data_IF_602973380420
#
_entry.id   IF_602973380420
#
_cell.length_a   1.000
_cell.length_b   1.000
_cell.length_c   1.000
_cell.angle_alpha   90.00
_cell.angle_beta   90.00
_cell.angle_gamma   90.00
#
_symmetry.space_group_name_H-M   'P 1'
#
loop_
_entity.id
_entity.type
_entity.pdbx_description
1 polymer ?
#
# COMPACT_ATOMS: atom_id res chain seq x y z
N UNK A 1 -16.33 7.03 -2.01
CA UNK A 1 -15.56 5.98 -3.22
C UNK A 1 -17.05 5.07 -2.54
N UNK A 2 -18.44 5.42 -3.17
CA UNK A 2 -19.45 4.78 -2.14
C UNK A 2 -20.02 3.25 -3.01
N UNK A 3 -18.83 2.93 -3.96
CA UNK A 3 -19.43 1.39 -4.44
C UNK A 3 -18.26 0.35 -3.88
N UNK A 4 -18.69 -0.67 -3.19
CA UNK A 4 -17.89 -1.86 -1.91
C UNK A 4 -17.27 -2.11 -2.60
N UNK A 5 -15.85 -2.94 -2.23
CA UNK A 5 -14.84 -3.62 -2.94
C UNK A 5 -15.45 -5.45 -3.11
N UNK A 6 -15.83 -5.88 -3.43
CA UNK A 6 -16.46 -7.58 -3.64
C UNK A 6 -15.27 -8.17 -3.02
N UNK A 7 -13.93 -8.29 -3.68
CA UNK A 7 -13.02 -8.94 -3.35
C UNK A 7 -11.41 -8.74 -3.19
N UNK A 8 -10.55 -9.32 -3.20
CA UNK A 8 -9.14 -8.99 -2.93
C UNK A 8 -8.61 -8.32 -4.46
N UNK A 9 -9.10 -9.25 -5.66
CA UNK A 9 -9.18 -8.62 -7.04
C UNK A 9 -9.46 -7.42 -7.22
N UNK A 10 -10.18 -6.92 -7.00
CA UNK A 10 -11.85 -6.09 -7.13
C UNK A 10 -10.61 -4.51 -6.39
N UNK A 11 -9.69 -4.89 -5.15
CA UNK A 11 -8.59 -4.16 -4.46
C UNK A 11 -7.52 -3.78 -5.13
N UNK A 12 -6.89 -4.92 -5.90
CA UNK A 12 -6.29 -5.02 -6.38
C UNK A 12 -5.96 -4.73 -7.86
N UNK A 13 -7.12 -4.51 -8.41
CA UNK A 13 -7.56 -3.47 -10.19
C UNK A 13 -7.94 -2.51 -9.22
N UNK A 14 -8.49 -1.69 -8.61
CA UNK A 14 -8.59 -0.55 -8.01
C UNK A 14 -6.85 0.02 -7.63
N UNK A 15 -5.84 -0.91 -7.19
CA UNK A 15 -4.59 -0.24 -6.69
C UNK A 15 -4.36 0.35 -8.49
N UNK A 16 -4.31 -0.96 -9.72
CA UNK A 16 -3.65 -0.98 -10.73
C UNK A 16 -4.01 0.37 -11.48
N UNK A 17 -5.33 0.68 -11.36
CA UNK A 17 -5.53 2.01 -12.10
C UNK A 17 -5.35 3.33 -11.18
N UNK A 18 -4.78 3.40 -10.11
CA UNK A 18 -4.84 4.57 -9.76
C UNK A 18 -3.56 4.65 -8.92
N UNK A 19 -2.52 3.64 -8.72
CA UNK A 19 -1.02 3.53 -8.07
C UNK A 19 -0.06 2.95 -8.53
N UNK A 20 -0.35 1.78 -9.61
CA UNK A 20 0.39 1.36 -10.46
C UNK A 20 0.50 1.66 -11.55
N UNK A 21 -0.49 2.29 -12.07
CA UNK A 21 -0.48 2.92 -13.30
C UNK A 21 0.41 4.34 -13.56
N UNK A 22 0.43 5.15 -12.47
CA UNK A 22 1.59 6.10 -12.20
C UNK A 22 3.07 5.79 -11.98
N UNK A 23 3.00 4.44 -11.74
CA UNK A 23 4.17 4.06 -11.49
C UNK A 23 4.72 3.58 -13.09
N UNK A 24 4.00 2.90 -13.51
CA UNK A 24 4.66 2.46 -14.89
C UNK A 24 4.20 3.33 -16.05
N UNK A 25 3.38 4.67 -15.68
CA UNK A 25 3.77 5.90 -16.84
C UNK A 25 5.07 6.63 -16.64
N UNK A 26 5.27 6.66 -15.44
CA UNK A 26 6.66 7.42 -14.41
C UNK A 26 7.83 6.15 -15.29
N UNK A 27 7.77 5.31 -15.77
CA UNK A 27 8.58 3.92 -16.08
C UNK A 27 8.82 4.19 -17.29
N UNK A 28 7.61 4.35 -18.14
CA UNK A 28 7.57 4.47 -19.32
C UNK A 28 8.15 5.97 -20.16
N UNK A 29 8.09 7.21 -19.06
CA UNK A 29 8.98 8.58 -19.30
C UNK A 29 10.69 8.35 -19.70
N UNK A 30 10.74 7.59 -18.55
CA UNK A 30 11.88 7.35 -18.15
C UNK A 30 13.14 6.64 -19.10
N UNK A 31 12.13 5.53 -19.59
CA UNK A 31 13.05 4.03 -20.09
C UNK A 31 11.74 3.50 -21.40
N UNK A 32 11.52 4.01 -22.29
CA UNK A 32 10.02 3.05 -22.60
C UNK A 32 10.29 1.99 -23.50
N UNK A 33 11.60 1.65 -23.23
CA UNK A 33 12.35 0.42 -23.67
C UNK A 33 12.29 -0.89 -23.11
N UNK A 34 13.17 -0.76 -21.96
CA UNK A 34 13.26 -1.16 -20.34
C UNK A 34 11.55 -1.41 -19.92
N UNK A 35 10.77 -0.44 -19.54
CA UNK A 35 9.14 -0.26 -18.65
C UNK A 35 8.58 -1.44 -19.03
N UNK A 36 8.25 -2.02 -20.45
CA UNK A 36 7.12 -3.07 -20.42
C UNK A 36 7.64 -4.20 -19.57
N UNK A 37 9.08 -4.65 -19.41
CA UNK A 37 9.96 -5.81 -18.95
C UNK A 37 9.16 -6.02 -17.02
N UNK A 38 8.69 -5.03 -17.02
CA UNK A 38 8.77 -4.37 -15.53
C UNK A 38 7.27 -4.50 -15.19
N UNK A 39 6.27 -4.45 -15.83
CA UNK A 39 5.19 -3.77 -15.48
C UNK A 39 4.35 -4.70 -14.48
N UNK A 40 4.51 -5.49 -14.01
CA UNK A 40 4.22 -6.50 -12.89
C UNK A 40 5.17 -6.33 -12.03
N UNK A 41 6.03 -5.46 -11.89
CA UNK A 41 6.73 -5.11 -10.92
C UNK A 41 6.16 -3.84 -9.80
N UNK A 42 5.63 -2.72 -10.96
CA UNK A 42 5.03 -1.70 -11.03
C UNK A 42 3.86 -2.17 -10.53
N UNK A 43 2.51 -3.43 -10.85
CA UNK A 43 2.20 -4.02 -10.26
C UNK A 43 1.98 -4.25 -8.69
N UNK A 44 2.90 -4.83 -8.51
CA UNK A 44 3.08 -4.89 -7.24
C UNK A 44 3.60 -3.66 -6.18
N UNK A 45 4.66 -3.06 -7.10
CA UNK A 45 4.98 -1.32 -5.63
C UNK A 45 3.42 -0.95 -5.81
N UNK A 46 2.28 -0.26 -7.29
CA UNK A 46 1.51 0.09 -6.85
C UNK A 46 0.52 -0.72 -5.68
N UNK A 47 0.21 -2.36 -5.60
CA UNK A 47 -0.89 -2.42 -4.96
C UNK A 47 -0.16 -1.88 -3.23
N UNK A 48 1.37 -2.53 -2.91
CA UNK A 48 1.80 -2.12 -1.92
C UNK A 48 2.07 -0.33 -1.45
N UNK A 49 1.87 0.46 -2.35
CA UNK A 49 1.78 1.67 -1.88
C UNK A 49 0.40 1.85 -1.63
N UNK A 50 -0.65 1.96 -2.60
CA UNK A 50 -2.35 2.13 -2.02
C UNK A 50 -2.65 1.73 -1.50
N UNK A 51 -2.77 0.37 -0.87
CA UNK A 51 -3.07 -0.23 0.44
C UNK A 51 -2.55 0.63 1.39
N UNK A 52 -1.54 0.95 1.92
CA UNK A 52 -0.46 1.27 2.80
C UNK A 52 -1.32 2.81 2.93
N UNK A 53 -1.33 3.31 1.75
CA UNK A 53 -2.28 4.70 2.01
C UNK A 53 -3.70 4.90 2.11
N UNK A 54 -3.82 3.73 1.77
CA UNK A 54 -5.40 3.51 2.65
C UNK A 54 -5.88 3.31 4.15
N UNK A 55 -4.89 2.41 4.54
CA UNK A 55 -4.59 2.32 5.81
C UNK A 55 -4.16 3.38 6.59
N UNK A 56 -3.18 4.14 5.96
CA UNK A 56 -2.82 5.80 6.86
C UNK A 56 -3.93 6.54 6.66
N UNK A 57 -5.05 6.26 5.90
CA UNK A 57 -6.44 7.32 5.82
C UNK A 57 -7.46 6.99 5.83
N UNK A 58 -7.16 5.59 6.93
CA UNK A 58 -8.28 4.99 7.34
C UNK A 58 -9.20 5.79 8.52
N UNK A 59 -8.97 6.37 8.97
CA UNK A 59 -9.63 7.08 9.91
C UNK A 59 -10.36 8.15 9.30
N UNK A 60 -10.03 8.65 8.07
CA UNK A 60 -11.07 9.71 7.51
C UNK A 60 -11.61 8.87 6.16
N UNK A 61 -11.24 7.85 6.17
CA UNK A 61 -12.78 7.22 4.98
C UNK A 61 -13.33 6.43 6.28
N UNK A 62 -13.19 5.75 7.78
CA UNK A 62 -14.76 5.98 8.56
C UNK A 62 -15.27 7.14 8.70
N UNK A 63 -14.52 8.37 8.75
CA UNK A 63 -15.46 9.77 8.98
C UNK A 63 -16.32 9.82 7.79
N UNK A 64 -15.80 9.17 6.94
CA UNK A 64 -16.78 9.50 5.22
C UNK A 64 -17.73 8.52 5.24
N UNK A 65 -18.09 7.45 6.39
CA UNK A 65 -18.62 6.65 5.91
C UNK A 65 -18.25 5.66 4.48
N UNK A 66 -16.82 6.09 4.47
CA UNK A 66 -16.33 5.02 2.79
C UNK A 66 -15.44 3.81 3.70
N UNK A 67 -15.53 2.74 2.95
CA UNK A 67 -15.21 1.42 3.16
C UNK A 67 -14.27 0.93 1.84
N UNK A 68 -12.87 0.73 1.85
CA UNK A 68 -12.32 0.23 1.23
C UNK A 68 -11.70 -0.90 1.12
N UNK A 69 -11.63 -1.68 2.23
CA UNK A 69 -12.11 -3.02 2.81
C UNK A 69 -12.54 -4.23 1.76
N UNK A 70 -12.02 -5.06 0.98
CA UNK A 70 -13.04 -5.80 0.75
C UNK A 70 -13.69 -6.78 1.68
N UNK A 71 -14.97 -7.11 1.00
CA UNK A 71 -16.29 -7.43 1.70
C UNK A 71 -15.47 -9.34 2.13
N UNK A 72 -14.96 -9.82 1.32
CA UNK A 72 -14.44 -10.84 1.73
C UNK A 72 -13.45 -10.95 2.86
N UNK A 73 -12.38 -9.87 3.05
CA UNK A 73 -11.62 -9.52 4.13
C UNK A 73 -12.33 -9.19 5.14
N UNK A 74 -13.68 -8.68 5.24
CA UNK A 74 -14.20 -8.28 5.97
C UNK A 74 -15.26 -9.21 6.89
N UNK A 75 -15.88 -10.15 6.02
CA UNK A 75 -16.43 -11.19 6.00
C UNK A 75 -15.02 -12.15 6.65
N UNK A 76 -14.21 -12.70 6.89
CA UNK A 76 -13.06 -13.69 6.89
C UNK A 76 -12.90 -12.95 8.70
N UNK A 77 -13.07 -11.62 8.36
CA UNK A 77 -12.47 -11.18 9.92
C UNK A 77 -13.44 -10.89 11.04
N UNK A 78 -15.22 -11.07 10.33
CA UNK A 78 -16.14 -11.45 11.40
C UNK A 78 -16.70 -10.07 11.65
N UNK A 79 -16.84 -9.21 10.48
CA UNK A 79 -17.51 -7.89 10.45
C UNK A 79 -18.25 -7.51 8.79
N UNK A 80 -18.66 -6.39 9.08
CA UNK A 80 -19.27 -5.79 8.14
C UNK A 80 -18.87 -4.33 7.32
N UNK A 81 -19.17 -4.23 6.14
CA UNK A 81 -18.22 -2.49 6.19
C UNK A 81 -18.86 -1.76 6.78
N UNK A 82 -20.66 -1.77 7.14
CA UNK A 82 -21.44 -0.67 7.73
C UNK A 82 -20.51 -0.78 9.62
N UNK A 83 -20.70 -2.00 9.83
CA UNK A 83 -19.80 -2.53 11.67
C UNK A 83 -18.58 -1.73 11.24
N UNK A 84 -18.15 -2.07 10.42
CA UNK A 84 -15.52 -1.13 10.26
C UNK A 84 -16.37 -0.23 9.96
N UNK A 85 -16.88 0.97 9.26
CA UNK A 85 -16.90 2.00 9.44
C UNK A 85 -17.51 2.80 10.01
N UNK A 86 -18.46 2.21 10.93
CA UNK A 86 -19.03 3.05 12.60
C UNK A 86 -18.53 2.96 13.49
N UNK A 87 -19.05 3.60 14.75
CA UNK A 87 -17.83 3.67 15.63
C UNK A 87 -16.44 2.65 15.80
N UNK A 88 -16.34 1.98 16.64
CA UNK A 88 -14.92 1.36 17.10
C UNK A 88 -15.04 0.05 16.12
N UNK A 89 -15.62 -0.50 15.02
CA UNK A 89 -15.79 -0.95 13.91
C UNK A 89 -15.70 -2.37 14.46
N UNK A 90 -16.33 -3.19 15.59
CA UNK A 90 -16.44 -4.07 16.37
C UNK A 90 -15.13 -5.07 16.45
N UNK A 91 -15.94 -6.29 16.78
CA UNK A 91 -14.26 -6.95 16.65
C UNK A 91 -13.88 -7.51 16.12
N UNK A 92 -14.37 -7.17 14.97
CA UNK A 92 -13.75 -7.82 13.48
C UNK A 92 -12.87 -6.68 13.07
N UNK A 93 -13.16 -5.84 12.84
CA UNK A 93 -12.06 -4.57 12.47
C UNK A 93 -10.77 -4.63 13.01
N UNK A 94 -10.06 -5.12 13.83
CA UNK A 94 -8.72 -4.86 13.86
C UNK A 94 -8.27 -6.44 13.05
N UNK A 95 -8.43 -7.37 12.65
CA UNK A 95 -8.16 -8.94 12.13
C UNK A 95 -8.47 -8.06 10.62
N UNK A 96 -9.60 -7.63 10.16
CA UNK A 96 -9.54 -6.69 8.95
C UNK A 96 -8.33 -5.66 8.97
N UNK A 97 -7.99 -4.66 9.28
CA UNK A 97 -6.67 -4.16 9.66
C UNK A 97 -5.64 -4.69 8.93
N UNK A 98 -5.50 -5.86 10.15
CA UNK A 98 -4.28 -6.96 10.24
C UNK A 98 -3.76 -7.64 8.41
N UNK A 99 -5.11 -8.15 8.18
CA UNK A 99 -5.43 -8.56 6.66
C UNK A 99 -5.28 -8.12 5.76
N UNK A 100 -5.06 -6.27 5.50
CA UNK A 100 -4.60 -5.29 5.03
C UNK A 100 -3.44 -4.96 4.95
N UNK A 101 -2.91 -5.21 5.74
CA UNK A 101 -1.29 -4.54 6.46
C UNK A 101 -0.50 -6.06 5.87
N UNK A 102 -0.71 -6.95 6.03
CA UNK A 102 -0.63 -8.70 5.33
C UNK A 102 -0.49 -8.41 3.94
N UNK A 103 -1.38 -7.94 3.43
CA UNK A 103 -2.10 -7.90 1.70
C UNK A 103 -0.53 -7.04 1.33
N UNK A 104 -0.53 -5.58 2.39
CA UNK A 104 0.56 -4.69 1.59
C UNK A 104 2.01 -5.32 1.50
N UNK A 105 2.24 -6.14 2.44
CA UNK A 105 2.92 -6.83 2.78
C UNK A 105 3.76 -8.21 1.78
N UNK A 106 2.97 -8.58 1.36
CA UNK A 106 2.77 -9.57 0.32
C UNK A 106 2.95 -8.86 -1.14
N UNK A 107 2.48 -7.67 -1.15
CA UNK A 107 3.29 -7.41 -2.16
C UNK A 107 4.20 -6.11 -2.71
N UNK A 108 4.58 -5.85 -1.12
CA UNK A 108 6.13 -5.28 -1.27
C UNK A 108 6.85 -6.47 -1.11
N UNK A 109 6.78 -7.71 -0.59
CA UNK A 109 8.04 -8.39 -0.63
C UNK A 109 8.11 -9.16 -1.76
N UNK A 110 7.03 -9.08 -2.58
CA UNK A 110 7.00 -9.61 -4.08
C UNK A 110 7.81 -8.66 -4.67
N UNK A 111 7.34 -7.09 -4.73
CA UNK A 111 8.23 -6.37 -5.33
C UNK A 111 9.84 -6.12 -4.89
N UNK A 112 9.94 -6.87 -3.79
CA UNK A 112 11.65 -6.72 -3.43
C UNK A 112 12.25 -7.60 -3.57
N UNK A 113 11.67 -8.83 -4.00
CA UNK A 113 12.29 -9.83 -5.21
C UNK A 113 12.60 -9.71 -6.38
N UNK A 114 11.77 -8.45 -6.47
CA UNK A 114 11.57 -8.34 -8.44
C UNK A 114 12.77 -7.41 -8.41
N UNK A 115 13.08 -6.30 -7.24
CA UNK A 115 14.11 -5.12 -7.29
C UNK A 115 15.20 -5.03 -8.26
N UNK A 116 16.18 -5.95 -7.43
CA UNK A 116 17.29 -6.19 -7.86
C UNK A 116 17.46 -6.14 -9.71
N UNK A 117 16.60 -6.56 -10.27
CA UNK A 117 16.63 -6.96 -11.05
C UNK A 117 16.09 -5.16 -12.72
N UNK A 118 15.85 -4.56 -11.26
CA UNK A 118 15.55 -3.01 -11.70
C UNK A 118 16.77 -2.11 -12.81
N UNK A 119 16.77 -1.79 -13.88
CA UNK A 119 17.76 -1.08 -14.40
C UNK A 119 18.24 0.28 -13.89
N UNK A 120 18.95 1.14 -13.49
CA UNK A 120 19.33 1.78 -13.12
C UNK A 120 18.20 3.36 -13.45
N UNK A 121 17.89 3.26 -15.01
CA UNK A 121 17.35 4.13 -15.64
C UNK A 121 15.66 4.19 -14.77
N UNK A 122 15.37 2.78 -14.60
CA UNK A 122 13.77 2.93 -14.08
C UNK A 122 13.59 2.96 -12.46
N UNK A 123 14.98 2.99 -11.70
CA UNK A 123 14.83 3.14 -10.31
C UNK A 123 14.03 4.16 -9.99
N UNK A 124 14.10 5.68 -10.41
CA UNK A 124 13.01 6.57 -9.89
C UNK A 124 11.80 6.70 -9.87
N UNK A 125 11.48 5.75 -10.71
CA UNK A 125 9.82 6.06 -11.12
C UNK A 125 8.88 4.81 -9.93
N UNK A 126 10.22 4.28 -9.04
CA UNK A 126 9.04 3.55 -7.65
C UNK A 126 9.84 4.56 -6.58
N UNK A 127 10.33 5.24 -6.57
CA UNK A 127 10.99 6.32 -4.92
C UNK A 127 9.38 6.64 -4.20
N UNK A 128 8.45 6.97 -4.87
CA UNK A 128 7.31 6.94 -3.57
C UNK A 128 6.91 5.92 -2.99
N UNK A 129 7.54 4.40 -3.32
CA UNK A 129 7.15 3.39 -2.42
C UNK A 129 8.35 3.65 -1.28
N UNK A 130 9.20 4.45 -0.84
CA UNK A 130 10.08 3.65 -0.13
C UNK A 130 9.83 3.87 1.34
N UNK A 131 8.92 4.78 1.65
CA UNK A 131 8.59 4.98 2.86
C UNK A 131 6.88 4.05 3.21
N UNK A 132 6.47 2.82 2.61
CA UNK A 132 5.87 1.84 2.89
C UNK A 132 6.49 0.97 3.74
N UNK A 133 7.51 0.34 3.67
CA UNK A 133 7.98 -0.76 4.62
C UNK A 133 7.92 -0.14 6.43
N UNK A 134 8.69 1.41 5.99
CA UNK A 134 8.09 1.61 7.66
C UNK A 134 6.96 2.69 8.31
N UNK A 135 6.01 2.44 7.52
CA UNK A 135 4.57 2.91 7.71
C UNK A 135 4.07 1.42 7.67
N UNK A 136 3.92 0.38 7.04
CA UNK A 136 3.54 -0.91 7.27
C UNK A 136 3.78 -1.44 9.16
N UNK A 137 5.07 -1.16 8.98
CA UNK A 137 6.04 -1.75 10.42
C UNK A 137 5.88 -0.96 11.61
N UNK A 138 5.23 0.64 11.24
CA UNK A 138 4.65 1.18 12.26
C UNK A 138 3.64 0.82 13.01
N UNK A 139 2.43 0.70 11.82
CA UNK A 139 0.80 0.14 11.78
C UNK A 139 0.88 -1.28 12.40
N UNK A 140 1.92 -2.05 12.52
CA UNK A 140 1.95 -3.35 13.38
C UNK A 140 2.61 -3.27 15.02
N UNK A 141 2.72 -2.00 15.46
CA UNK A 141 3.39 -1.87 16.77
C UNK A 141 2.12 -1.76 17.29
N UNK A 142 1.59 -2.10 18.44
CA UNK A 142 0.87 -2.62 19.43
C UNK A 142 0.16 -1.22 19.62
N UNK A 143 1.31 0.20 19.99
CA UNK A 143 0.77 1.36 20.41
C UNK A 143 -0.08 2.27 19.60
N UNK A 144 -0.18 2.06 17.71
CA UNK A 144 -1.14 2.63 17.36
C UNK A 144 -2.01 1.90 16.56
N UNK A 145 -2.88 1.61 16.39
CA UNK A 145 -4.14 0.84 15.59
C UNK A 145 -4.50 2.13 14.40
N UNK A 146 -3.97 2.07 13.33
CA UNK A 146 -4.08 2.37 12.19
C UNK A 146 -5.86 3.29 12.16
N UNK A 147 -6.50 2.62 12.87
CA UNK A 147 -7.92 3.08 12.95
C UNK A 147 -8.39 3.95 13.55
N UNK A 148 -7.42 4.64 14.90
CA UNK A 148 -7.88 5.66 15.72
C UNK A 148 -6.76 6.71 14.93
N UNK A 149 -5.57 6.54 14.93
CA UNK A 149 -4.83 7.89 14.11
C UNK A 149 -3.97 7.12 12.86
N UNK A 150 -3.57 8.25 12.29
CA UNK A 150 -2.64 8.22 11.00
C UNK A 150 -1.50 7.97 11.53
N UNK A 151 -0.73 6.78 11.24
CA UNK A 151 0.37 6.33 11.28
C UNK A 151 1.70 7.41 10.53
N UNK A 152 2.58 8.41 11.72
CA UNK A 152 3.17 9.50 11.12
C UNK A 152 4.63 8.75 11.02
N UNK A 153 5.73 9.09 10.31
CA UNK A 153 6.96 9.17 10.60
C UNK A 153 7.91 10.66 10.56
N UNK A 154 8.92 10.71 11.74
CA UNK A 154 9.91 11.92 11.21
C UNK A 154 9.83 12.53 9.69
N UNK A 155 10.07 14.03 9.85
CA UNK A 155 10.43 14.36 8.54
C UNK A 155 11.76 13.81 7.93
N UNK A 156 12.54 13.99 8.93
CA UNK A 156 14.04 13.55 8.72
C UNK A 156 14.07 12.01 8.17
N UNK A 157 13.39 11.04 8.68
CA UNK A 157 13.03 9.73 8.37
C UNK A 157 12.77 9.61 7.29
N UNK A 158 11.63 10.24 6.79
CA UNK A 158 10.70 9.89 5.55
C UNK A 158 12.00 10.70 4.17
N UNK A 159 12.69 11.61 4.66
CA UNK A 159 13.41 12.27 3.47
C UNK A 159 15.31 11.59 3.64
N UNK A 160 15.33 10.89 5.01
CA UNK A 160 16.42 9.75 4.51
C UNK A 160 16.19 8.40 4.11
N UNK A 161 15.06 7.90 4.06
CA UNK A 161 14.40 6.52 3.19
C UNK A 161 14.44 7.14 1.58
N UNK A 162 14.25 8.23 1.16
CA UNK A 162 14.04 8.44 0.29
C UNK A 162 15.57 8.74 -0.42
N UNK A 163 15.83 9.22 0.12
CA UNK A 163 17.50 9.55 -0.46
C UNK A 163 18.32 8.16 -0.06
N UNK A 164 18.12 7.58 0.81
CA UNK A 164 18.82 6.06 0.81
C UNK A 164 18.64 5.26 -0.30
N UNK A 165 17.14 5.10 -0.94
CA UNK A 165 16.14 4.20 -1.66
C UNK A 165 16.92 4.88 -3.11
N UNK A 166 17.20 6.67 -3.18
CA UNK A 166 17.55 6.64 -5.08
C UNK A 166 19.00 6.64 -4.95
N UNK A 167 19.96 6.84 -3.72
CA UNK A 167 21.29 6.34 -3.89
C UNK A 167 21.89 5.23 -4.14
N UNK A 168 21.04 4.09 -3.49
CA UNK A 168 21.38 2.85 -3.06
C UNK A 168 20.67 1.80 -3.97
N UNK A 169 19.50 2.57 -4.57
CA UNK A 169 18.25 1.42 -5.57
C UNK A 169 17.49 0.90 -4.45
N UNK A 170 17.14 -0.34 -4.37
CA UNK A 170 16.05 -1.45 -4.20
C UNK A 170 16.88 -2.48 -3.63
N UNK A 171 17.87 -2.83 -2.68
CA UNK A 171 18.48 -3.70 -1.91
C UNK A 171 17.34 -4.26 -0.69
N UNK A 172 17.63 -5.37 -0.58
CA UNK A 172 17.00 -6.09 0.29
C UNK A 172 16.90 -6.11 1.83
N UNK A 173 16.52 -5.65 2.52
CA UNK A 173 16.99 -5.60 4.00
C UNK A 173 17.08 -6.53 4.50
#
# INVERSE_FOLDING_TARGET
YDDPMPSRTDLEGYCGETAAALIQLAALVLDPTAAPRFAELAGRAGCAQAITGLLLLLPLHRRRGQCYVPAEILAAAGTTPEEFVKGDGGPGAERAVAAMIALAREHLGAFEKGAPALPVSLRPAFLPLALTRAYLTRMDSADRSPRVATATLSTLRRHWLLLRHAMRGWAPL
#
